data_IF_931879006075
#
_entry.id   IF_931879006075
#
_cell.length_a   1.000
_cell.length_b   1.000
_cell.length_c   1.000
_cell.angle_alpha   90.00
_cell.angle_beta   90.00
_cell.angle_gamma   90.00
#
_symmetry.space_group_name_H-M   'P 1'
#
loop_
_entity.id
_entity.type
_entity.pdbx_description
1 polymer ?
#
# COMPACT_ATOMS: atom_id res chain seq x y z
N UNK A 1 9.25 36.66 23.57
CA UNK A 1 10.22 35.99 22.76
C UNK A 1 10.62 34.49 23.52
N UNK A 2 10.56 34.60 25.02
CA UNK A 2 10.42 32.91 25.65
C UNK A 2 9.65 32.01 24.68
N UNK A 3 8.57 32.48 24.55
CA UNK A 3 7.21 31.46 24.32
C UNK A 3 7.32 31.21 22.23
N UNK A 4 8.18 31.91 21.94
CA UNK A 4 8.74 31.62 20.61
C UNK A 4 9.69 30.30 20.55
N UNK A 5 10.43 30.11 21.59
CA UNK A 5 11.51 28.86 21.74
C UNK A 5 10.63 28.13 22.58
N UNK A 6 9.67 28.04 23.28
CA UNK A 6 8.81 26.76 23.26
C UNK A 6 8.12 26.44 22.04
N UNK A 7 7.10 27.37 21.62
CA UNK A 7 6.78 26.82 20.24
C UNK A 7 7.91 26.03 19.23
N UNK A 8 8.79 26.73 18.55
CA UNK A 8 9.59 25.89 18.61
C UNK A 8 10.09 24.32 18.73
N UNK A 9 10.25 24.25 19.82
CA UNK A 9 10.45 22.62 21.02
C UNK A 9 9.17 21.65 21.15
N UNK A 10 8.07 22.14 20.45
CA UNK A 10 6.77 21.61 20.40
C UNK A 10 6.64 21.04 19.24
N UNK A 11 7.16 21.95 18.32
CA UNK A 11 6.42 21.71 16.85
C UNK A 11 7.78 20.48 16.45
N UNK A 12 9.16 20.74 17.09
CA UNK A 12 10.00 19.28 16.58
C UNK A 12 9.87 18.29 16.94
N UNK A 13 9.00 18.64 18.54
CA UNK A 13 8.67 16.78 19.17
C UNK A 13 7.41 16.56 18.05
N UNK A 14 6.14 17.32 17.71
CA UNK A 14 5.21 17.22 16.99
C UNK A 14 6.04 16.32 15.67
N UNK A 15 6.47 17.03 15.14
CA UNK A 15 7.32 16.81 13.89
C UNK A 15 8.25 15.46 13.90
N UNK A 16 8.73 14.71 14.78
CA UNK A 16 9.55 13.61 15.34
C UNK A 16 7.92 12.37 15.51
N UNK A 17 7.43 12.90 16.19
CA UNK A 17 6.08 12.11 16.52
C UNK A 17 5.58 11.68 15.11
N UNK A 18 4.91 12.37 14.32
CA UNK A 18 4.72 12.22 12.58
C UNK A 18 5.72 11.46 12.13
N UNK A 19 6.80 12.02 12.71
CA UNK A 19 7.76 11.24 11.36
C UNK A 19 7.44 9.33 12.46
N UNK A 20 7.23 9.31 12.99
CA UNK A 20 7.45 8.11 14.06
C UNK A 20 6.32 7.09 13.70
N UNK A 21 5.11 8.22 13.49
CA UNK A 21 3.88 7.29 13.10
C UNK A 21 3.64 7.00 11.58
N UNK A 22 4.53 7.95 10.87
CA UNK A 22 4.65 7.44 9.41
C UNK A 22 5.24 5.51 9.20
N UNK A 23 6.44 5.85 9.67
CA UNK A 23 7.40 4.59 9.95
C UNK A 23 6.47 3.14 10.81
N UNK A 24 5.97 3.51 11.69
CA UNK A 24 5.23 2.57 12.13
C UNK A 24 3.98 2.03 11.02
N UNK A 25 3.33 3.24 10.28
CA UNK A 25 2.42 2.83 9.22
C UNK A 25 3.41 1.98 8.04
N UNK A 26 4.50 2.72 7.60
CA UNK A 26 5.01 1.74 6.50
C UNK A 26 5.27 0.38 7.07
N UNK A 27 6.01 0.29 8.33
CA UNK A 27 6.54 -1.23 8.83
C UNK A 27 5.25 -2.18 8.81
N UNK A 28 4.28 -1.84 9.20
CA UNK A 28 3.01 -2.43 9.24
C UNK A 28 2.33 -2.54 7.82
N UNK A 29 2.70 -1.62 6.90
CA UNK A 29 2.01 -1.61 5.69
C UNK A 29 2.77 -2.78 4.67
N UNK A 30 4.70 -2.98 5.25
CA UNK A 30 5.22 -4.00 4.72
C UNK A 30 5.29 -5.63 4.96
N UNK A 31 4.27 -5.70 5.86
CA UNK A 31 3.55 -7.00 6.96
C UNK A 31 2.36 -7.07 6.43
N UNK A 32 1.82 -6.37 5.79
CA UNK A 32 0.22 -6.38 4.88
C UNK A 32 0.79 -6.90 4.02
N UNK A 33 -0.41 -7.93 3.58
CA UNK A 33 -0.63 -8.68 2.14
C UNK A 33 -1.91 -8.59 1.67
N UNK A 34 -1.79 -8.44 0.06
CA UNK A 34 -2.31 -7.50 -1.18
C UNK A 34 -2.88 -8.80 -2.04
N UNK A 35 -3.44 -9.37 -2.16
CA UNK A 35 -4.23 -10.39 -3.39
C UNK A 35 -4.70 -9.75 -3.99
N UNK A 36 -4.66 -10.08 -5.52
CA UNK A 36 -4.75 -9.46 -7.09
C UNK A 36 -5.36 -11.17 -7.50
N UNK A 37 -6.57 -11.04 -8.12
CA UNK A 37 -6.73 -12.39 -9.16
C UNK A 37 -7.69 -11.43 -10.56
N UNK A 38 -7.81 -12.86 -11.05
CA UNK A 38 -7.94 -12.37 -12.92
C UNK A 38 -8.60 -13.67 -13.11
N UNK A 39 -9.35 -14.17 -13.95
CA UNK A 39 -9.60 -15.34 -14.80
C UNK A 39 -10.62 -16.06 -14.19
N UNK A 40 -11.11 -15.02 -12.86
CA UNK A 40 -12.46 -16.35 -11.87
C UNK A 40 -11.33 -16.88 -10.69
N UNK A 41 -10.23 -16.10 -10.43
CA UNK A 41 -9.34 -16.59 -9.60
C UNK A 41 -8.45 -17.92 -10.29
N UNK A 42 -8.23 -17.92 -11.28
CA UNK A 42 -6.69 -18.42 -11.73
C UNK A 42 -5.79 -18.40 -11.90
N UNK A 43 -5.47 -16.81 -11.76
CA UNK A 43 -4.47 -16.78 -11.63
C UNK A 43 -4.59 -15.27 -10.29
N UNK A 44 -3.44 -15.99 -9.62
CA UNK A 44 -3.15 -14.78 -8.27
C UNK A 44 -2.14 -14.55 -7.88
N UNK A 45 -1.95 -12.59 -7.51
CA UNK A 45 -0.90 -12.27 -7.29
C UNK A 45 -0.79 -11.88 -5.97
N UNK A 46 0.43 -11.76 -5.26
CA UNK A 46 0.60 -11.52 -3.74
C UNK A 46 1.79 -10.55 -3.71
N UNK A 47 1.58 -8.84 -3.37
CA UNK A 47 2.18 -8.32 -3.25
C UNK A 47 1.88 -7.56 -1.65
N UNK A 48 3.21 -6.92 -0.88
CA UNK A 48 2.96 -6.50 0.24
C UNK A 48 2.54 -5.06 -0.04
N UNK A 49 2.25 -4.25 1.25
CA UNK A 49 2.04 -2.91 1.42
C UNK A 49 3.09 -1.79 0.66
N UNK A 50 4.16 -2.60 1.13
CA UNK A 50 5.09 -1.73 0.51
C UNK A 50 5.56 -1.91 -1.17
N UNK A 51 4.43 -2.68 -1.98
CA UNK A 51 4.91 -3.11 -3.31
C UNK A 51 5.68 -3.83 -3.84
N UNK A 52 6.15 -4.79 -3.08
CA UNK A 52 6.80 -6.01 -2.98
C UNK A 52 6.49 -7.15 -3.72
N UNK A 53 6.43 -7.86 -4.58
CA UNK A 53 5.98 -9.10 -4.74
C UNK A 53 6.44 -9.90 -4.07
N UNK A 54 5.30 -10.88 -3.75
CA UNK A 54 5.32 -12.18 -2.34
C UNK A 54 5.08 -13.51 -3.18
N UNK A 55 4.30 -13.42 -4.29
CA UNK A 55 4.05 -14.46 -4.71
C UNK A 55 3.18 -14.44 -5.75
N UNK A 56 2.95 -15.55 -6.47
CA UNK A 56 2.28 -15.61 -8.07
C UNK A 56 1.32 -17.16 -7.86
N UNK A 57 0.51 -17.33 -7.94
CA UNK A 57 0.00 -19.01 -8.60
C UNK A 57 -0.86 -18.73 -9.46
N UNK A 58 -0.91 -19.81 -10.72
CA UNK A 58 -1.11 -19.80 -11.73
C UNK A 58 -2.00 -21.43 -11.79
N UNK A 59 -3.31 -21.76 -12.09
CA UNK A 59 -3.83 -22.74 -12.35
C UNK A 59 -3.41 -23.06 -13.75
N UNK A 60 -3.24 -24.30 -13.47
CA UNK A 60 -2.72 -24.90 -15.18
C UNK A 60 -3.52 -24.84 -15.76
N UNK A 61 -4.40 -25.21 -16.29
CA UNK A 61 -5.40 -24.56 -16.95
C UNK A 61 -5.68 -23.50 -17.88
N UNK A 62 -5.37 -22.73 -17.04
CA UNK A 62 -5.22 -21.48 -18.12
C UNK A 62 -3.91 -21.27 -18.85
N UNK A 63 -3.07 -22.53 -18.76
CA UNK A 63 -1.54 -22.28 -19.14
C UNK A 63 -2.06 -23.06 -20.92
N UNK A 64 -1.65 -21.90 -21.93
CA UNK A 64 -2.19 -22.39 -23.05
C UNK A 64 -0.77 -21.81 -23.82
N UNK A 65 0.14 -23.19 -24.37
CA UNK A 65 1.51 -22.68 -24.80
C UNK A 65 0.83 -22.25 -26.30
N UNK A 66 -0.66 -22.01 -26.88
CA UNK A 66 -0.65 -21.58 -28.10
C UNK A 66 -1.33 -20.04 -28.36
N UNK A 67 -1.68 -19.97 -26.69
CA UNK A 67 -1.81 -18.55 -26.06
C UNK A 67 -1.56 -17.86 -24.93
N UNK A 68 -0.10 -17.70 -25.08
CA UNK A 68 0.61 -17.03 -24.50
C UNK A 68 0.35 -15.77 -23.65
N UNK A 69 -0.41 -15.05 -24.81
CA UNK A 69 -1.10 -13.50 -24.60
C UNK A 69 -2.07 -13.61 -23.53
N UNK A 70 -3.01 -14.30 -23.75
CA UNK A 70 -3.73 -14.73 -22.57
C UNK A 70 -3.48 -14.64 -21.31
N UNK A 71 -2.48 -15.65 -21.17
CA UNK A 71 -1.49 -15.43 -19.62
C UNK A 71 -0.78 -14.26 -18.96
N UNK A 72 -0.24 -13.63 -20.31
CA UNK A 72 0.11 -12.50 -19.59
C UNK A 72 -0.88 -11.49 -19.76
N UNK A 73 -1.91 -11.42 -20.25
CA UNK A 73 -3.20 -10.89 -19.58
C UNK A 73 -3.25 -10.54 -18.41
N UNK A 74 -3.80 -11.98 -18.09
CA UNK A 74 -4.33 -12.71 -16.39
C UNK A 74 -3.23 -12.40 -15.69
N UNK A 75 -1.96 -12.45 -15.99
CA UNK A 75 -0.62 -11.94 -14.43
C UNK A 75 -0.84 -10.68 -15.06
N UNK A 76 -0.98 -9.90 -15.48
CA UNK A 76 -0.62 -8.40 -15.62
C UNK A 76 -2.18 -7.64 -14.83
N UNK A 77 -3.20 -8.20 -15.08
CA UNK A 77 -4.36 -8.30 -14.62
C UNK A 77 -4.76 -8.36 -12.95
N UNK A 78 -3.86 -9.47 -12.39
CA UNK A 78 -4.10 -9.87 -11.44
C UNK A 78 -3.15 -9.18 -10.13
N UNK A 79 -1.81 -8.43 -10.82
CA UNK A 79 -0.84 -7.64 -10.31
C UNK A 79 -1.44 -6.62 -10.40
N UNK A 80 -2.04 -5.60 -11.50
CA UNK A 80 -2.59 -4.42 -10.87
C UNK A 80 -3.40 -4.10 -9.99
N UNK A 81 -4.70 -5.54 -9.92
CA UNK A 81 -5.12 -5.61 -9.11
C UNK A 81 -4.84 -5.78 -7.71
N UNK A 82 -3.67 -6.26 -7.39
CA UNK A 82 -3.00 -6.33 -5.75
C UNK A 82 -2.09 -5.02 -5.29
N UNK A 83 -1.34 -4.64 -6.85
CA UNK A 83 -0.97 -2.86 -6.52
C UNK A 83 -1.89 -2.36 -6.17
N UNK A 84 -2.75 -1.87 -6.90
CA UNK A 84 -4.19 -1.12 -6.60
C UNK A 84 -4.55 -1.54 -5.36
N UNK A 85 -4.82 -2.10 -4.80
CA UNK A 85 -5.05 -2.66 -3.28
C UNK A 85 -4.37 -1.94 -2.12
N UNK A 86 -2.74 -2.09 -2.37
CA UNK A 86 -2.25 -2.03 -1.81
C UNK A 86 -2.13 -0.63 -1.63
N UNK A 87 -1.75 0.02 -2.79
CA UNK A 87 -1.89 1.43 -2.82
C UNK A 87 -3.04 2.43 -2.45
N UNK A 88 -4.08 2.01 -2.48
CA UNK A 88 -5.51 2.34 -1.59
C UNK A 88 -5.21 1.78 0.15
N UNK A 89 -4.61 1.09 0.37
CA UNK A 89 -4.55 0.39 1.46
C UNK A 89 -3.32 1.51 2.09
N UNK A 90 -2.42 1.71 1.57
CA UNK A 90 -1.42 3.42 2.01
C UNK A 90 -1.91 4.29 2.16
N UNK A 91 -2.56 4.71 1.00
CA UNK A 91 -3.54 6.32 0.95
C UNK A 91 -4.11 6.24 2.25
N UNK A 92 -5.36 5.28 2.93
CA UNK A 92 -6.13 4.98 3.66
C UNK A 92 -5.00 5.32 4.59
N UNK A 93 -3.96 4.61 5.15
CA UNK A 93 -3.20 4.38 6.36
C UNK A 93 -2.52 5.76 6.44
N UNK A 94 -1.91 6.53 5.42
CA UNK A 94 -1.86 7.61 5.14
C UNK A 94 -2.66 9.08 6.04
N UNK A 95 -3.97 8.70 5.30
CA UNK A 95 -4.98 9.61 5.57
C UNK A 95 -5.08 9.54 7.07
N UNK A 96 -4.89 8.61 7.95
CA UNK A 96 -5.40 7.99 9.09
C UNK A 96 -4.12 9.47 10.05
N UNK A 97 -2.87 8.91 9.84
CA UNK A 97 -1.67 9.71 9.92
C UNK A 97 -1.99 11.41 9.64
N UNK A 98 -2.45 12.04 8.90
CA UNK A 98 -2.94 13.34 8.26
C UNK A 98 -3.79 13.98 8.78
N UNK A 99 -5.11 13.09 9.27
CA UNK A 99 -6.29 13.34 9.46
C UNK A 99 -6.27 13.36 10.94
N UNK A 100 -5.44 13.04 11.69
CA UNK A 100 -5.27 13.16 13.33
C UNK A 100 -4.46 14.88 13.67
N UNK A 101 -4.25 15.75 12.34
CA UNK A 101 -3.61 16.80 12.69
C UNK A 101 -4.44 17.64 12.33
N UNK A 102 -5.49 17.26 12.09
CA UNK A 102 -7.05 17.89 12.43
C UNK A 102 -6.58 19.05 11.09
N UNK A 103 -6.23 19.04 9.93
CA UNK A 103 -6.33 20.00 9.09
C UNK A 103 -7.25 20.67 8.31
N UNK A 104 -7.87 21.67 8.84
CA UNK A 104 -9.01 22.54 8.48
C UNK A 104 -9.10 22.67 7.02
N UNK A 105 -10.30 21.79 6.07
CA UNK A 105 -10.52 22.11 4.71
C UNK A 105 -10.05 21.03 3.76
N UNK A 106 -9.56 20.20 4.50
CA UNK A 106 -9.24 18.75 4.23
C UNK A 106 -10.06 17.65 4.34
N UNK A 107 -11.33 17.77 5.37
CA UNK A 107 -12.16 17.02 5.75
C UNK A 107 -13.33 17.26 4.69
#
# INVERSE_FOLDING_TARGET
MAGSLGDLGGLLRQAKQMQRQVTEVQEEMAKAEFEGSSGGGAVKVCVNGAREFKSISINPEVVDPEDVEMLEDLVGAALKEALKKAEEANAAAMKGVTGGMGLPGMS
#
